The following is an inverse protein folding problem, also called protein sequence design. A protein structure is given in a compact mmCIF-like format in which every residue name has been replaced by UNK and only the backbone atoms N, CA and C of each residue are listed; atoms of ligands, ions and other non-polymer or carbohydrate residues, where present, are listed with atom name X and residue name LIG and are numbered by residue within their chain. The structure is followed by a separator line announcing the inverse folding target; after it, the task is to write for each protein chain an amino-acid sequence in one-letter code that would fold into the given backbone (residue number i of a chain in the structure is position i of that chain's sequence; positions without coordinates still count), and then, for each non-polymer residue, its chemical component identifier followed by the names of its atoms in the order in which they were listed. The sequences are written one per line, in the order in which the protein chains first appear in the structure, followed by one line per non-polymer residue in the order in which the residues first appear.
data_IF_277633030658
#
_entry.id   IF_277633030658
#
_cell.length_a   1.000
_cell.length_b   1.000
_cell.length_c   1.000
_cell.angle_alpha   90.00
_cell.angle_beta   90.00
_cell.angle_gamma   90.00
#
_symmetry.space_group_name_H-M   'P 1'
#
loop_
_entity.id
_entity.type
_entity.pdbx_description
1 polymer ?
#
# COMPACT_ATOMS: atom_id res chain seq x y z
N UNK A 1 -25.30 -16.46 -32.86
CA UNK A 1 -23.69 -16.54 -31.85
C UNK A 1 -23.62 -15.40 -30.96
N UNK A 2 -23.29 -14.87 -29.92
CA UNK A 2 -22.62 -13.96 -29.37
C UNK A 2 -21.94 -13.20 -30.10
N UNK A 3 -22.13 -11.64 -29.75
CA UNK A 3 -20.35 -11.31 -30.17
C UNK A 3 -19.44 -10.99 -29.70
N UNK A 4 -18.25 -10.68 -30.35
CA UNK A 4 -17.04 -10.44 -28.99
C UNK A 4 -17.52 -9.00 -28.28
N UNK A 5 -17.13 -9.40 -27.01
CA UNK A 5 -16.98 -8.18 -26.01
C UNK A 5 -15.59 -8.05 -25.27
N UNK A 6 -14.53 -7.50 -24.87
CA UNK A 6 -13.78 -7.36 -23.81
C UNK A 6 -14.37 -6.52 -22.84
N UNK A 7 -14.29 -6.90 -21.95
CA UNK A 7 -14.53 -6.98 -20.68
C UNK A 7 -13.40 -6.82 -19.18
N UNK A 8 -12.59 -5.57 -18.89
CA UNK A 8 -12.36 -6.25 -17.68
C UNK A 8 -12.34 -6.96 -16.79
N UNK A 9 -11.62 -7.82 -16.30
CA UNK A 9 -12.21 -8.88 -15.03
C UNK A 9 -13.02 -8.11 -13.54
N UNK A 10 -11.81 -7.14 -12.87
CA UNK A 10 -12.13 -6.24 -12.49
C UNK A 10 -11.82 -4.77 -12.69
N UNK A 11 -13.72 -4.37 -13.08
CA UNK A 11 -13.46 -3.10 -13.53
C UNK A 11 -13.65 -1.87 -12.63
N UNK A 12 -12.75 -0.61 -12.71
CA UNK A 12 -12.59 -0.03 -11.70
C UNK A 12 -13.73 1.34 -11.52
N UNK A 13 -14.15 1.77 -10.56
CA UNK A 13 -15.03 3.10 -10.40
C UNK A 13 -14.00 4.22 -10.53
N UNK A 14 -14.73 5.42 -10.71
CA UNK A 14 -13.90 6.85 -10.52
C UNK A 14 -12.79 6.53 -9.26
N UNK A 15 -11.61 7.50 -9.45
CA UNK A 15 -10.84 7.80 -8.18
C UNK A 15 -10.92 9.04 -7.90
N UNK A 16 -11.73 9.05 -6.61
CA UNK A 16 -11.75 10.39 -5.75
C UNK A 16 -10.66 10.90 -4.79
N UNK A 17 -9.90 10.03 -5.04
CA UNK A 17 -8.72 9.95 -3.68
C UNK A 17 -7.82 11.24 -4.01
N UNK A 18 -8.06 12.41 -2.83
CA UNK A 18 -6.93 13.63 -3.18
C UNK A 18 -5.44 13.03 -3.31
N UNK A 19 -5.17 13.97 -4.17
CA UNK A 19 -3.49 13.93 -4.08
C UNK A 19 -2.64 15.21 -3.82
N UNK A 20 -1.30 14.98 -3.26
CA UNK A 20 -0.68 16.14 -3.16
C UNK A 20 0.74 15.51 -3.84
N UNK A 21 0.97 17.34 -4.17
CA UNK A 21 2.34 17.08 -5.32
C UNK A 21 3.85 16.85 -4.79
N UNK A 22 4.21 15.95 -4.62
CA UNK A 22 5.62 15.48 -4.14
C UNK A 22 6.43 16.74 -4.98
N UNK A 23 6.90 16.20 -5.94
CA UNK A 23 7.45 16.74 -7.13
C UNK A 23 7.46 17.08 -8.42
N UNK A 24 8.16 17.87 -9.17
CA UNK A 24 8.19 17.86 -10.90
C UNK A 24 9.53 17.71 -11.31
N UNK A 25 10.60 17.08 -10.61
CA UNK A 25 11.75 17.32 -11.05
C UNK A 25 12.11 15.73 -11.61
N UNK A 26 12.85 15.25 -12.32
CA UNK A 26 12.84 14.29 -12.92
C UNK A 26 11.89 14.01 -13.52
N UNK A 27 10.60 14.46 -14.16
CA UNK A 27 9.66 14.56 -14.92
C UNK A 27 9.62 14.97 -16.25
N UNK A 28 9.60 14.15 -17.19
CA UNK A 28 9.31 14.84 -18.80
C UNK A 28 8.70 14.55 -19.86
N UNK A 29 8.00 15.24 -20.76
CA UNK A 29 7.47 14.32 -21.41
C UNK A 29 8.61 14.18 -22.87
N UNK A 30 8.88 13.53 -23.69
CA UNK A 30 9.88 13.56 -24.69
C UNK A 30 8.81 12.54 -26.13
N UNK A 31 9.04 13.24 -27.38
CA UNK A 31 8.75 12.85 -28.24
C UNK A 31 9.55 12.05 -29.45
N UNK A 32 8.83 10.63 -29.66
CA UNK A 32 9.74 9.57 -30.41
C UNK A 32 9.00 9.46 -31.24
N UNK A 33 9.10 9.07 -33.00
CA UNK A 33 7.95 8.81 -33.96
C UNK A 33 7.40 9.41 -33.52
N UNK A 34 7.14 10.73 -33.49
CA UNK A 34 5.75 11.06 -33.53
C UNK A 34 4.45 10.36 -32.33
N UNK A 35 5.51 10.26 -31.20
CA UNK A 35 4.57 9.55 -30.20
C UNK A 35 5.26 10.44 -28.95
N UNK A 36 4.37 11.02 -27.59
CA UNK A 36 4.64 11.42 -26.27
C UNK A 36 4.83 9.94 -25.78
N UNK A 37 6.15 10.08 -24.76
CA UNK A 37 6.24 9.44 -23.64
C UNK A 37 6.85 10.35 -22.48
N UNK A 38 6.51 9.54 -21.60
CA UNK A 38 6.49 10.21 -20.03
C UNK A 38 8.05 9.66 -19.73
N UNK A 39 9.24 10.20 -19.78
CA UNK A 39 10.45 10.13 -19.18
C UNK A 39 10.24 10.40 -17.35
N UNK A 40 10.54 9.29 -16.72
CA UNK A 40 10.51 9.15 -15.18
C UNK A 40 12.00 8.72 -14.65
N UNK A 41 12.91 10.26 -14.28
CA UNK A 41 14.34 9.61 -13.39
C UNK A 41 14.03 8.73 -12.29
N UNK A 42 14.91 7.97 -12.35
CA UNK A 42 15.08 6.76 -10.87
C UNK A 42 14.68 7.70 -9.49
N UNK A 43 15.61 9.34 -9.37
CA UNK A 43 15.39 9.77 -8.20
C UNK A 43 13.95 9.80 -7.46
N UNK A 44 13.10 10.57 -9.00
CA UNK A 44 11.74 10.62 -8.87
C UNK A 44 11.06 9.77 -8.14
N UNK A 45 11.19 8.75 -8.63
CA UNK A 45 10.47 7.18 -7.77
C UNK A 45 11.19 7.07 -6.43
N UNK A 46 12.48 6.91 -6.54
CA UNK A 46 12.70 7.03 -4.90
C UNK A 46 12.16 8.10 -3.88
N UNK A 47 12.43 9.44 -4.33
CA UNK A 47 11.82 10.61 -3.31
C UNK A 47 10.31 10.42 -3.37
N UNK A 48 9.40 10.10 -4.19
CA UNK A 48 8.26 9.48 -3.96
C UNK A 48 8.00 8.19 -3.30
N UNK A 49 9.06 7.37 -2.90
CA UNK A 49 8.76 6.36 -2.02
C UNK A 49 8.81 6.69 -1.23
N UNK A 50 10.43 7.60 -0.92
CA UNK A 50 10.40 8.28 0.77
C UNK A 50 9.28 8.94 1.49
N UNK A 51 8.59 9.51 0.60
CA UNK A 51 7.80 10.24 0.98
C UNK A 51 6.08 9.51 1.31
N UNK A 52 5.81 8.83 0.59
CA UNK A 52 4.85 7.52 0.50
C UNK A 52 5.49 6.74 2.40
N UNK A 53 6.34 6.35 2.36
CA UNK A 53 6.86 5.88 3.89
C UNK A 53 6.88 5.83 4.46
N UNK A 54 7.25 7.69 4.85
CA UNK A 54 7.22 8.77 5.70
C UNK A 54 5.91 8.57 6.34
N UNK A 55 5.20 9.28 5.01
CA UNK A 55 3.38 9.56 5.58
C UNK A 55 2.83 8.27 6.15
N UNK A 56 2.61 7.24 5.40
CA UNK A 56 1.61 6.26 5.90
C UNK A 56 2.19 5.58 7.31
N UNK A 57 3.40 5.73 8.18
CA UNK A 57 3.78 5.45 9.17
C UNK A 57 3.20 6.40 10.07
N UNK A 58 2.85 7.56 9.96
CA UNK A 58 3.29 8.65 10.67
C UNK A 58 0.80 9.28 10.37
N UNK A 59 0.47 9.20 9.49
CA UNK A 59 -0.65 9.96 8.70
C UNK A 59 -1.24 8.20 8.98
N UNK A 60 -2.72 8.55 8.97
CA UNK A 60 -3.86 8.00 8.74
C UNK A 60 -5.31 8.76 7.39
N UNK A 61 -5.55 7.72 6.92
CA UNK A 61 -6.59 8.06 6.05
C UNK A 61 -7.77 9.40 6.46
N UNK A 62 -8.95 10.33 6.71
CA UNK A 62 -9.68 10.81 7.48
C UNK A 62 -10.62 9.99 7.23
N UNK A 63 -10.89 9.08 6.40
CA UNK A 63 -11.91 7.82 6.44
C UNK A 63 -11.61 7.26 7.80
N UNK A 64 -10.47 6.45 7.67
CA UNK A 64 -10.56 5.72 9.23
C UNK A 64 -10.36 6.79 10.25
N UNK A 65 -9.88 7.60 10.60
CA UNK A 65 -9.80 8.29 11.71
C UNK A 65 -11.42 8.51 11.88
N UNK A 66 -12.57 9.22 11.19
CA UNK A 66 -13.90 9.44 11.03
C UNK A 66 -14.62 7.90 11.77
N UNK A 67 -13.95 6.81 11.30
CA UNK A 67 -14.50 5.69 12.04
C UNK A 67 -14.38 5.47 13.63
N UNK A 68 -12.61 5.45 13.88
CA UNK A 68 -12.69 5.83 15.37
C UNK A 68 -13.48 6.75 15.49
N UNK A 69 -13.65 8.10 15.52
CA UNK A 69 -14.58 9.32 15.78
C UNK A 69 -16.11 8.65 16.04
N UNK A 70 -16.75 8.18 15.42
CA UNK A 70 -17.80 7.51 15.09
C UNK A 70 -18.08 6.23 16.41
N UNK A 71 -17.00 5.52 16.76
CA UNK A 71 -17.15 5.02 18.10
C UNK A 71 -17.10 5.38 19.26
N UNK A 72 -16.96 6.69 19.15
CA UNK A 72 -16.94 7.83 20.55
C UNK A 72 -18.64 8.29 20.92
N UNK A 73 -19.63 8.52 19.40
CA UNK A 73 -20.29 8.66 19.12
C UNK A 73 -21.53 8.02 19.68
N UNK A 74 -21.49 6.92 19.07
CA UNK A 74 -22.17 5.82 18.68
C UNK A 74 -22.93 5.60 20.15
N UNK A 75 -24.45 5.36 20.64
CA UNK A 75 -25.08 5.53 21.70
C UNK A 75 -24.86 3.65 22.21
N UNK A 76 -24.46 2.71 21.17
CA UNK A 76 -24.12 1.53 21.12
C UNK A 76 -23.22 0.97 21.63
N UNK A 77 -21.86 1.82 21.20
CA UNK A 77 -20.47 1.36 21.63
C UNK A 77 -20.50 0.99 23.12
N UNK A 78 -19.53 0.15 23.22
CA UNK A 78 -19.25 -0.25 24.66
C UNK A 78 -18.41 0.84 25.99
N UNK A 79 -17.91 0.95 27.26
CA UNK A 79 -16.97 1.69 27.77
C UNK A 79 -15.72 1.19 26.62
N UNK A 80 -15.50 0.04 26.52
CA UNK A 80 -14.38 -0.17 26.04
C UNK A 80 -14.12 -0.05 25.06
N UNK A 81 -14.79 -0.05 24.31
CA UNK A 81 -14.87 0.47 22.49
C UNK A 81 -14.30 2.01 22.38
N UNK A 82 -14.78 2.53 23.62
CA UNK A 82 -14.45 3.97 23.47
C UNK A 82 -13.53 4.48 23.89
N UNK A 83 -12.87 3.76 25.05
CA UNK A 83 -11.86 4.17 25.74
C UNK A 83 -10.42 3.75 24.31
N UNK A 84 -10.75 2.54 23.55
CA UNK A 84 -9.73 2.14 22.68
C UNK A 84 -9.56 2.86 21.54
N UNK A 85 -10.53 3.51 21.61
CA UNK A 85 -10.89 4.73 20.20
C UNK A 85 -10.16 5.50 20.62
N UNK A 86 -10.73 6.48 21.66
CA UNK A 86 -9.75 7.37 22.28
C UNK A 86 -8.16 7.42 22.15
N UNK A 87 -7.81 6.32 22.81
CA UNK A 87 -6.03 5.95 22.56
C UNK A 87 -5.75 5.80 21.26
N UNK A 88 -6.73 5.28 20.19
CA UNK A 88 -6.26 5.22 18.93
C UNK A 88 -5.97 6.76 18.44
N UNK A 89 -6.90 7.24 18.56
CA UNK A 89 -6.94 8.78 18.12
C UNK A 89 -5.91 9.65 18.81
N UNK A 90 -5.41 9.34 20.27
CA UNK A 90 -4.48 9.94 20.92
C UNK A 90 -2.96 9.31 20.36
N UNK A 91 -2.85 8.20 20.01
CA UNK A 91 -1.76 7.74 19.42
C UNK A 91 -1.64 8.53 17.85
N UNK A 92 -2.20 8.54 16.96
CA UNK A 92 -2.28 9.07 15.98
C UNK A 92 -2.07 10.39 16.02
N UNK A 93 -3.01 11.32 16.95
CA UNK A 93 -2.17 12.78 17.08
C UNK A 93 -0.61 12.63 17.12
N UNK A 94 -0.02 12.27 18.01
CA UNK A 94 1.48 11.60 18.77
C UNK A 94 2.12 11.59 17.19
N UNK A 95 2.00 10.32 16.33
CA UNK A 95 2.44 10.19 15.82
C UNK A 95 2.52 11.33 14.17
N UNK A 96 1.32 11.89 13.79
CA UNK A 96 1.87 13.08 12.83
C UNK A 96 2.37 13.78 13.76
N UNK A 97 3.26 14.41 14.66
CA UNK A 97 4.26 14.78 14.89
C UNK A 97 5.46 14.34 13.99
N UNK A 98 5.05 13.30 13.39
CA UNK A 98 6.62 12.90 12.47
C UNK A 98 7.85 12.53 12.98
N UNK A 99 8.02 11.95 14.82
CA UNK A 99 9.29 11.80 15.14
C UNK A 99 8.93 10.03 15.96
N UNK A 100 7.43 9.93 16.22
CA UNK A 100 7.03 8.44 16.76
C UNK A 100 6.44 7.83 15.63
N UNK A 101 6.73 6.51 15.08
CA UNK A 101 5.73 6.02 14.35
C UNK A 101 4.73 5.68 14.95
N UNK A 102 3.48 5.62 13.92
CA UNK A 102 2.11 5.05 14.58
C UNK A 102 1.96 3.87 15.50
N UNK A 103 2.90 2.32 15.02
CA UNK A 103 2.81 1.76 15.62
C UNK A 103 4.60 1.13 15.67
N UNK A 104 5.01 0.27 16.73
CA UNK A 104 6.47 -0.59 16.70
C UNK A 104 6.69 -1.39 15.60
N UNK A 105 5.25 -1.90 15.38
CA UNK A 105 5.74 -3.02 13.87
C UNK A 105 5.56 -1.57 12.83
N UNK A 106 6.31 -1.13 12.04
CA UNK A 106 6.22 -0.43 11.21
C UNK A 106 6.10 -0.91 9.33
N UNK A 107 6.01 -2.39 9.82
CA UNK A 107 5.91 -3.69 8.80
C UNK A 107 6.84 -3.93 7.24
N UNK A 108 6.08 -4.94 6.93
CA UNK A 108 7.25 -4.70 5.58
C UNK A 108 6.33 -3.88 4.28
N UNK A 109 7.70 -3.16 3.69
CA UNK A 109 7.38 -2.32 2.67
C UNK A 109 6.76 -2.61 1.53
N UNK A 110 5.27 -3.21 0.79
CA UNK A 110 5.05 -3.46 -0.56
C UNK A 110 4.45 -2.39 -1.16
N UNK A 111 4.56 -1.96 -2.36
CA UNK A 111 4.75 -1.40 -3.72
C UNK A 111 4.45 -2.28 -4.88
N UNK A 112 3.28 -1.70 -5.01
CA UNK A 112 2.90 -1.99 -6.60
C UNK A 112 2.34 -0.70 -7.07
N UNK A 113 2.45 -1.13 -8.94
CA UNK A 113 2.78 -0.34 -9.80
C UNK A 113 2.47 -0.85 -11.04
N UNK A 114 2.15 0.06 -11.49
CA UNK A 114 1.53 -0.02 -13.07
C UNK A 114 1.88 1.03 -14.05
N UNK A 115 2.40 0.67 -14.90
CA UNK A 115 3.46 1.29 -15.88
C UNK A 115 3.42 1.58 -16.79
N UNK A 116 2.80 2.86 -17.39
CA UNK A 116 1.50 3.25 -18.88
C UNK A 116 2.87 2.74 -20.01
N UNK A 117 2.10 2.14 -20.89
CA UNK A 117 3.04 1.55 -22.50
C UNK A 117 4.28 2.77 -22.78
N UNK A 118 3.94 3.92 -22.39
CA UNK A 118 4.73 4.99 -23.15
C UNK A 118 5.49 5.61 -21.62
N UNK A 119 5.61 4.95 -20.89
CA UNK A 119 6.82 5.16 -19.52
C UNK A 119 7.94 5.28 -19.97
N UNK A 120 8.94 5.69 -20.21
CA UNK A 120 10.25 5.51 -20.11
C UNK A 120 11.16 5.21 -18.59
N UNK A 121 11.65 4.82 -18.08
CA UNK A 121 12.50 4.69 -16.91
C UNK A 121 13.85 4.15 -16.93
N UNK A 122 14.85 4.28 -16.32
CA UNK A 122 16.28 4.08 -16.42
C UNK A 122 16.22 2.69 -15.49
N UNK A 123 16.82 1.73 -15.85
CA UNK A 123 17.32 0.78 -15.17
C UNK A 123 15.89 -0.27 -14.77
N UNK A 124 16.52 -0.39 -13.39
CA UNK A 124 14.99 -1.27 -12.69
C UNK A 124 15.21 -0.62 -12.03
N UNK A 125 13.22 -0.14 -12.27
CA UNK A 125 12.63 0.70 -11.18
C UNK A 125 12.62 0.59 -9.76
N UNK A 126 12.34 -1.29 -9.79
CA UNK A 126 12.51 -2.03 -8.07
C UNK A 126 13.86 -1.24 -7.48
N UNK A 127 15.11 -0.96 -7.79
CA UNK A 127 16.16 0.02 -7.58
C UNK A 127 15.94 0.82 -6.31
N UNK A 128 15.00 1.87 -7.77
CA UNK A 128 15.12 3.25 -6.80
C UNK A 128 14.11 2.78 -5.95
N UNK A 129 12.87 2.03 -5.85
CA UNK A 129 12.19 2.31 -5.14
C UNK A 129 12.22 1.76 -3.58
N UNK A 130 13.28 0.62 -3.84
CA UNK A 130 13.74 -0.07 -2.74
C UNK A 130 14.90 0.95 -2.02
N UNK A 131 15.50 1.93 -2.74
CA UNK A 131 16.20 3.07 -2.40
C UNK A 131 15.49 3.80 -1.44
N UNK A 132 14.07 4.01 -2.10
CA UNK A 132 13.65 5.21 -1.23
C UNK A 132 12.83 4.26 -0.05
N UNK A 133 12.54 3.42 0.17
CA UNK A 133 12.48 2.05 1.22
C UNK A 133 13.53 2.34 2.62
N UNK A 134 14.48 2.01 1.70
CA UNK A 134 15.85 1.94 2.84
C UNK A 134 16.45 3.28 3.54
N UNK A 135 16.02 4.62 2.48
CA UNK A 135 16.49 5.89 3.04
C UNK A 135 15.34 6.26 4.18
N UNK A 136 14.07 5.65 3.89
CA UNK A 136 12.49 6.09 5.04
C UNK A 136 13.41 5.46 6.21
N UNK A 137 13.37 4.35 6.30
CA UNK A 137 14.26 3.08 7.45
C UNK A 137 15.09 3.50 8.44
N UNK A 138 16.31 4.22 7.30
CA UNK A 138 17.84 4.78 7.97
C UNK A 138 17.19 5.82 8.46
N UNK A 139 16.41 6.93 7.98
CA UNK A 139 16.67 8.93 8.31
C UNK A 139 15.19 8.51 9.61
N UNK A 140 14.60 8.14 9.54
CA UNK A 140 13.27 7.88 10.52
C UNK A 140 13.37 6.90 11.83
N UNK A 141 12.31 7.33 12.72
CA UNK A 141 12.84 5.93 13.79
C UNK A 141 11.76 5.08 13.63
N UNK A 142 12.09 3.90 12.48
CA UNK A 142 11.22 3.15 12.29
C UNK A 142 12.32 1.69 12.84
N UNK A 143 11.80 0.36 12.47
CA UNK A 143 12.15 -0.90 12.83
C UNK A 143 12.57 -1.65 11.47
N UNK A 144 13.39 -2.18 11.84
CA UNK A 144 13.86 -3.70 10.94
C UNK A 144 13.19 -4.24 11.21
N UNK A 145 12.31 -4.82 10.34
CA UNK A 145 11.76 -5.82 10.75
C UNK A 145 11.66 -7.42 10.18
N UNK A 146 12.73 -7.60 8.91
CA UNK A 146 12.94 -8.03 7.73
C UNK A 146 14.26 -9.51 8.62
N UNK A 147 13.89 -11.11 8.46
CA UNK A 147 14.75 -11.58 8.41
C UNK A 147 15.38 -11.98 7.08
N UNK A 148 16.43 -12.40 6.80
CA UNK A 148 17.07 -12.59 5.83
C UNK A 148 17.59 -14.54 6.32
N UNK A 149 16.71 -15.94 5.45
CA UNK A 149 17.25 -16.89 6.01
C UNK A 149 18.64 -17.14 5.31
N UNK A 150 19.87 -17.48 6.38
CA UNK A 150 21.06 -18.27 5.75
C UNK A 150 20.74 -19.45 5.65
N UNK A 151 20.12 -20.36 5.95
CA UNK A 151 19.61 -22.02 5.97
C UNK A 151 18.05 -22.14 6.02
N UNK A 152 17.92 -23.50 6.51
CA UNK A 152 16.30 -23.56 7.04
C UNK A 152 16.39 -23.16 7.96
N UNK A 153 17.69 -22.84 9.40
CA UNK A 153 16.70 -22.49 10.70
C UNK A 153 17.92 -21.77 10.95
N UNK A 154 18.63 -21.26 10.48
CA UNK A 154 19.23 -20.12 11.09
C UNK A 154 19.19 -18.76 10.13
N UNK A 155 18.76 -17.68 10.66
CA UNK A 155 18.14 -16.18 9.91
C UNK A 155 19.20 -15.27 10.89
N UNK A 156 18.85 -13.91 9.83
CA UNK A 156 19.73 -13.03 10.48
C UNK A 156 18.73 -11.54 9.71
N UNK A 157 18.77 -10.62 10.96
CA UNK A 157 17.87 -9.36 10.32
C UNK A 157 19.21 -8.61 9.46
N UNK A 158 18.24 -7.68 8.28
CA UNK A 158 18.84 -6.89 6.87
C UNK A 158 19.23 -6.03 7.75
N UNK A 159 18.95 -5.30 8.92
CA UNK A 159 19.05 -4.31 9.29
C UNK A 159 18.37 -2.81 8.60
N UNK A 160 17.92 -3.31 7.63
CA UNK A 160 17.21 -2.16 6.71
C UNK A 160 15.60 -2.03 6.68
N UNK A 161 14.97 -3.24 6.86
CA UNK A 161 13.56 -3.80 6.63
C UNK A 161 13.24 -4.21 5.60
N UNK A 162 15.05 -4.24 4.27
CA UNK A 162 14.65 -4.53 3.12
C UNK A 162 14.78 -6.16 3.18
N UNK A 163 14.09 -6.86 2.21
CA UNK A 163 13.81 -6.55 1.00
C UNK A 163 12.34 -6.00 0.91
N UNK A 164 12.05 -5.12 0.30
CA UNK A 164 10.59 -4.77 0.25
C UNK A 164 10.06 -5.80 -0.99
N UNK A 165 8.37 -6.53 -0.66
CA UNK A 165 8.03 -6.92 -2.20
C UNK A 165 7.41 -5.88 -3.13
N UNK A 166 8.17 -5.52 -4.33
CA UNK A 166 8.20 -4.89 -5.88
C UNK A 166 7.53 -5.53 -6.54
N UNK A 167 6.31 -5.00 -7.06
CA UNK A 167 5.41 -5.77 -8.17
C UNK A 167 4.68 -4.79 -9.51
N UNK A 168 5.72 -4.63 -10.43
CA UNK A 168 5.27 -3.88 -10.99
C UNK A 168 4.79 -4.56 -12.57
N UNK A 169 3.39 -4.15 -13.12
CA UNK A 169 2.34 -4.14 -14.00
C UNK A 169 2.56 -3.35 -15.19
N UNK A 170 2.44 -3.91 -16.12
CA UNK A 170 2.09 -2.70 -17.66
C UNK A 170 0.69 -2.56 -17.30
N UNK A 171 0.61 -1.30 -17.46
CA UNK A 171 -0.67 -0.94 -17.61
C UNK A 171 -1.19 -0.31 -19.45
N UNK A 172 -1.64 -1.28 -19.96
CA UNK A 172 -2.04 -1.18 -21.73
C UNK A 172 -3.46 -0.61 -21.50
N UNK A 173 -3.96 0.20 -20.81
CA UNK A 173 -5.36 0.17 -20.37
C UNK A 173 -5.56 1.93 -21.40
N UNK A 174 -6.25 2.31 -22.46
CA UNK A 174 -6.41 3.33 -23.51
C UNK A 174 -6.29 4.79 -22.28
N UNK A 175 -5.68 5.68 -22.40
CA UNK A 175 -5.65 7.10 -21.94
C UNK A 175 -4.45 6.88 -20.94
N UNK A 176 -3.77 5.39 -20.07
CA UNK A 176 -3.27 5.44 -19.30
C UNK A 176 -1.63 5.51 -19.75
N UNK A 177 -1.29 5.59 -20.87
CA UNK A 177 -0.04 5.47 -21.82
C UNK A 177 1.07 5.91 -21.07
N UNK A 178 0.79 7.13 -20.67
CA UNK A 178 1.96 8.30 -19.89
C UNK A 178 1.40 8.24 -18.22
N UNK A 179 1.09 6.90 -18.08
CA UNK A 179 0.95 7.39 -16.04
C UNK A 179 1.44 6.14 -15.95
N UNK A 180 2.15 6.49 -14.83
CA UNK A 180 2.66 5.56 -13.35
C UNK A 180 1.88 5.38 -12.31
N UNK A 181 1.04 5.03 -11.97
CA UNK A 181 0.16 4.70 -10.97
C UNK A 181 0.97 3.63 -9.80
N UNK A 182 1.78 4.37 -8.43
CA UNK A 182 2.21 3.51 -7.44
C UNK A 182 1.15 3.38 -6.15
N UNK A 183 1.00 2.25 -5.74
CA UNK A 183 0.40 1.73 -4.74
C UNK A 183 1.71 1.17 -3.53
N UNK A 184 1.37 2.17 -2.39
CA UNK A 184 1.85 1.85 -1.34
C UNK A 184 1.72 1.18 0.13
N UNK A 185 1.72 0.16 0.79
CA UNK A 185 1.56 -0.45 2.05
C UNK A 185 2.75 -0.30 2.99
N UNK A 186 2.54 -0.16 4.13
CA UNK A 186 3.45 -0.74 5.18
C UNK A 186 2.89 -1.92 6.10
N UNK A 187 2.47 -3.26 5.59
CA UNK A 187 2.00 -4.10 6.21
C UNK A 187 2.01 -5.18 7.51
N UNK A 188 2.40 -4.34 8.43
CA UNK A 188 2.65 -5.30 9.70
C UNK A 188 2.27 -6.57 10.04
N UNK A 189 3.24 -7.35 10.50
CA UNK A 189 2.92 -8.73 10.20
C UNK A 189 1.99 -9.48 11.24
N UNK A 190 1.52 -8.94 12.24
CA UNK A 190 0.29 -9.37 13.00
C UNK A 190 -0.99 -9.79 12.11
N UNK A 191 -1.12 -8.50 11.33
CA UNK A 191 -2.29 -8.30 10.35
C UNK A 191 -1.98 -9.08 9.07
N UNK A 192 -0.81 -9.27 8.41
CA UNK A 192 -0.44 -9.93 7.68
C UNK A 192 -0.71 -11.68 7.63
N UNK A 193 -0.54 -12.34 8.84
CA UNK A 193 -0.87 -13.55 9.48
C UNK A 193 -2.51 -13.49 9.45
N UNK A 194 -3.17 -12.47 9.38
CA UNK A 194 -4.40 -12.55 9.67
C UNK A 194 -5.66 -12.91 8.22
N UNK A 195 -4.27 -12.81 6.87
CA UNK A 195 -4.93 -13.49 5.78
C UNK A 195 -5.20 -14.70 5.60
N UNK A 196 -6.16 -15.33 5.37
CA UNK A 196 -6.98 -16.73 5.09
C UNK A 196 -7.05 -16.86 4.21
N UNK A 197 -7.13 -18.58 3.40
CA UNK A 197 -7.73 -18.64 2.29
C UNK A 197 -8.18 -19.67 2.51
N UNK A 198 -9.58 -20.29 2.02
CA UNK A 198 -10.85 -20.91 2.38
C UNK A 198 -11.02 -21.74 0.63
N UNK A 199 -10.79 -23.00 0.56
CA UNK A 199 -11.07 -23.68 -0.58
C UNK A 199 -12.88 -23.72 -0.60
N UNK A 200 -13.37 -23.21 -0.98
CA UNK A 200 -15.02 -23.37 -0.79
C UNK A 200 -15.40 -23.80 -2.15
N UNK A 201 -16.72 -24.39 -2.35
CA UNK A 201 -17.54 -24.61 -3.64
C UNK A 201 -19.27 -23.81 -3.77
N UNK A 202 -19.84 -24.01 -5.02
CA UNK A 202 -21.19 -23.24 -4.78
C UNK A 202 -21.92 -23.44 -3.54
N UNK A 203 -21.63 -24.87 -3.06
CA UNK A 203 -23.00 -24.88 -1.80
C UNK A 203 -22.38 -23.85 -0.87
N UNK A 204 -21.77 -22.85 -0.91
CA UNK A 204 -21.80 -22.12 -0.01
C UNK A 204 -22.43 -21.05 -0.31
N UNK A 205 -22.81 -20.77 -1.47
CA UNK A 205 -23.28 -19.55 -2.28
C UNK A 205 -24.11 -19.38 -2.06
N UNK A 206 -25.32 -19.47 -0.85
CA UNK A 206 -26.47 -19.25 -0.66
C UNK A 206 -26.64 -18.63 0.79
N UNK A 207 -27.90 -18.11 1.77
CA UNK A 207 -27.52 -17.37 2.87
C UNK A 207 -27.06 -18.02 3.53
N UNK A 208 -27.96 -18.79 4.10
CA UNK A 208 -28.04 -19.56 5.60
C UNK A 208 -26.05 -20.04 5.12
N UNK A 209 -25.82 -20.78 4.17
CA UNK A 209 -24.61 -21.29 4.44
C UNK A 209 -23.45 -20.51 4.37
N UNK A 210 -23.25 -19.33 3.75
CA UNK A 210 -22.32 -17.92 3.80
C UNK A 210 -22.09 -17.43 5.11
N UNK A 211 -23.82 -16.80 5.54
CA UNK A 211 -23.69 -16.46 7.24
C UNK A 211 -23.18 -17.76 8.01
N UNK A 212 -23.49 -18.90 8.00
CA UNK A 212 -22.52 -20.08 8.80
C UNK A 212 -21.42 -19.77 8.38
N UNK A 213 -20.55 -19.10 7.26
CA UNK A 213 -19.11 -19.84 6.85
C UNK A 213 -19.10 -18.27 7.19
N UNK A 214 -19.22 -17.61 7.24
CA UNK A 214 -18.76 -15.89 7.94
C UNK A 214 -18.83 -15.81 9.89
N UNK A 215 -19.49 -16.42 9.94
CA UNK A 215 -19.67 -16.46 11.53
C UNK A 215 -18.44 -17.36 11.87
N UNK A 216 -18.14 -18.33 11.60
CA UNK A 216 -17.20 -19.23 12.22
C UNK A 216 -15.85 -18.78 11.58
N UNK A 217 -15.48 -18.21 10.23
CA UNK A 217 -14.40 -17.49 9.71
C UNK A 217 -13.67 -16.21 10.57
N UNK A 218 -14.36 -15.58 10.91
CA UNK A 218 -14.41 -14.31 11.64
C UNK A 218 -14.08 -14.14 13.53
N UNK A 219 -14.55 -15.42 13.80
CA UNK A 219 -13.69 -15.76 15.14
C UNK A 219 -12.50 -16.28 15.58
#
# INVERSE_FOLDING_TARGET
MPDFRYVDMLPKGEDETPYRLITTEGIEVVELGGRQFLHVAPETLRTLTFAAMRDIQHLLRPGHLQQLRNILDDPEASANDRFVALDLLRNANIAAGGVLPMCQDTGTAIISGKRGQRVLTEGPDERALAQGVYDAYQQLNLRYSQMSPLNMWEEINTGTNLPAQIELAADSKPGHELQYELFYMAKGGGSANKSYLFQETKAVLNEEAFRTFLDSSLR
#
